data_IF_115298099856
#
_entry.id   IF_115298099856
#
_cell.length_a   1.000
_cell.length_b   1.000
_cell.length_c   1.000
_cell.angle_alpha   90.00
_cell.angle_beta   90.00
_cell.angle_gamma   90.00
#
_symmetry.space_group_name_H-M   'P 1'
#
loop_
_entity.id
_entity.type
_entity.pdbx_description
1 polymer ?
#
# COMPACT_ATOMS: atom_id res chain seq x y z
N UNK A 1 17.97 11.43 -6.96
CA UNK A 1 18.65 9.61 -6.42
C UNK A 1 19.10 8.68 -7.78
N UNK A 2 20.34 7.95 -7.98
CA UNK A 2 20.13 7.02 -9.44
C UNK A 2 19.14 6.80 -9.84
N UNK A 3 18.37 6.39 -9.16
CA UNK A 3 17.67 5.01 -9.70
C UNK A 3 16.20 5.62 -9.60
N UNK A 4 16.18 7.29 -10.15
CA UNK A 4 14.83 8.11 -10.32
C UNK A 4 13.39 8.03 -8.43
N UNK A 5 14.20 7.11 -7.51
CA UNK A 5 13.54 7.38 -6.38
C UNK A 5 14.35 8.64 -5.34
N UNK A 6 12.88 9.18 -4.55
CA UNK A 6 13.08 10.51 -3.73
C UNK A 6 14.19 10.32 -2.34
N UNK A 7 14.58 10.99 -1.81
CA UNK A 7 16.00 10.87 -0.94
C UNK A 7 15.24 11.85 0.23
N UNK A 8 14.81 10.30 1.06
CA UNK A 8 14.42 10.87 2.32
C UNK A 8 15.71 11.16 3.95
N UNK A 9 14.80 12.01 4.85
CA UNK A 9 15.70 11.62 5.97
C UNK A 9 14.71 10.48 6.92
N UNK A 10 15.48 10.28 8.11
CA UNK A 10 14.93 9.25 8.99
C UNK A 10 13.76 9.70 9.69
N UNK A 11 12.94 10.25 9.13
CA UNK A 11 11.33 10.50 9.52
C UNK A 11 10.45 10.51 8.55
N UNK A 12 11.00 10.13 7.36
CA UNK A 12 10.53 9.53 5.87
C UNK A 12 9.93 10.89 5.20
N UNK A 13 10.73 12.32 5.97
CA UNK A 13 10.30 13.18 4.93
C UNK A 13 11.58 13.34 3.90
N UNK A 14 11.24 14.02 2.71
CA UNK A 14 11.83 14.55 1.33
C UNK A 14 12.67 15.42 1.98
N UNK A 15 14.06 15.00 1.63
CA UNK A 15 15.03 16.02 2.05
C UNK A 15 14.63 17.68 1.15
N UNK A 16 14.80 18.41 1.67
CA UNK A 16 14.42 20.03 1.24
C UNK A 16 13.10 20.11 1.04
N UNK A 17 12.48 19.22 1.29
CA UNK A 17 10.53 19.35 1.33
C UNK A 17 10.31 18.66 2.47
N UNK A 18 9.89 19.06 3.73
CA UNK A 18 9.67 19.20 5.22
C UNK A 18 8.27 18.47 5.21
N UNK A 19 7.31 18.97 4.47
CA UNK A 19 5.83 18.99 4.73
C UNK A 19 5.82 17.44 3.75
N UNK A 20 6.42 17.02 2.86
CA UNK A 20 6.06 16.30 2.02
C UNK A 20 6.96 14.68 2.54
N UNK A 21 6.15 13.69 2.50
CA UNK A 21 6.72 12.23 2.86
C UNK A 21 6.60 10.97 1.80
N UNK A 22 7.66 10.26 2.13
CA UNK A 22 7.59 9.44 1.10
C UNK A 22 8.31 7.90 1.92
N UNK A 23 7.92 6.65 1.41
CA UNK A 23 8.08 5.65 1.83
C UNK A 23 7.98 4.28 0.69
N UNK A 24 8.23 3.18 1.05
CA UNK A 24 7.97 2.06 -0.17
C UNK A 24 9.03 2.24 -1.34
N UNK A 25 8.65 1.71 -2.44
CA UNK A 25 10.16 1.65 -3.64
C UNK A 25 9.80 3.08 -4.27
N UNK A 26 9.30 3.89 -4.25
CA UNK A 26 9.48 5.30 -4.45
C UNK A 26 10.88 5.99 -4.22
N UNK A 27 10.90 5.54 -2.24
CA UNK A 27 11.95 6.19 -1.74
C UNK A 27 12.92 5.44 -1.14
N UNK A 28 13.68 6.27 -0.97
CA UNK A 28 14.98 5.65 0.20
C UNK A 28 15.52 6.74 0.80
N UNK A 29 15.52 6.03 2.42
CA UNK A 29 16.25 6.88 3.31
C UNK A 29 18.27 7.19 2.65
N UNK A 30 18.30 8.13 3.03
CA UNK A 30 19.98 8.16 2.61
C UNK A 30 20.73 8.34 3.71
N UNK A 31 20.73 7.53 4.83
CA UNK A 31 21.47 7.91 6.45
C UNK A 31 21.54 6.17 6.33
N UNK A 32 20.36 5.09 6.21
CA UNK A 32 20.05 4.19 5.77
C UNK A 32 19.56 3.39 4.60
N UNK A 33 20.36 3.35 3.32
CA UNK A 33 19.38 2.72 2.06
C UNK A 33 19.22 1.15 2.14
N UNK A 34 17.96 0.67 1.86
CA UNK A 34 17.61 -0.32 1.61
C UNK A 34 16.91 -0.91 0.52
N UNK A 35 17.46 -1.57 -0.52
CA UNK A 35 16.53 -2.08 -1.51
C UNK A 35 14.82 -1.96 -1.61
N UNK A 36 14.65 -1.47 -2.94
CA UNK A 36 13.17 -1.48 -3.32
C UNK A 36 12.29 -3.06 -3.15
N UNK A 37 11.86 -3.01 -1.99
CA UNK A 37 10.87 -4.32 -1.26
C UNK A 37 9.67 -4.11 -0.61
N UNK A 38 8.74 -5.16 -0.71
CA UNK A 38 7.51 -4.70 -0.10
C UNK A 38 7.54 -4.46 1.65
N UNK A 39 8.54 -5.92 1.82
CA UNK A 39 8.85 -5.56 3.15
C UNK A 39 9.47 -4.23 3.95
N UNK A 40 10.28 -3.93 3.31
CA UNK A 40 10.30 -2.26 3.58
C UNK A 40 9.20 -1.43 3.57
N UNK A 41 9.03 -1.33 1.91
CA UNK A 41 7.22 -0.49 2.41
C UNK A 41 6.35 -0.85 3.39
N UNK A 42 5.98 -2.19 4.01
CA UNK A 42 5.25 -2.33 4.87
C UNK A 42 5.84 -2.13 6.39
N UNK A 43 6.92 -2.29 6.97
CA UNK A 43 7.83 -1.71 7.83
C UNK A 43 8.02 -0.56 7.92
N UNK A 44 7.79 0.75 7.23
CA UNK A 44 7.89 1.99 6.86
C UNK A 44 6.21 2.20 7.33
N UNK A 45 5.11 1.85 7.08
CA UNK A 45 4.04 2.36 6.97
C UNK A 45 3.46 3.02 8.39
N UNK A 46 3.97 2.15 9.04
CA UNK A 46 3.98 2.60 10.82
C UNK A 46 4.33 3.63 11.06
N UNK A 47 5.36 3.41 11.22
CA UNK A 47 6.21 4.91 11.40
C UNK A 47 5.84 6.15 10.35
N UNK A 48 5.42 5.75 9.36
CA UNK A 48 5.39 6.71 8.50
C UNK A 48 3.51 7.72 8.49
N UNK A 49 2.44 6.56 8.97
CA UNK A 49 1.73 7.68 10.28
C UNK A 49 1.52 7.79 11.06
N UNK A 50 2.55 7.27 11.75
CA UNK A 50 2.63 8.64 13.53
C UNK A 50 3.29 9.38 12.97
N UNK A 51 4.39 9.64 12.01
CA UNK A 51 4.58 10.89 12.08
C UNK A 51 3.62 11.95 11.23
N UNK A 52 3.11 11.45 10.21
CA UNK A 52 1.87 12.15 9.65
C UNK A 52 0.92 12.81 10.94
N UNK A 53 0.15 12.33 11.33
CA UNK A 53 -0.41 12.36 13.08
C UNK A 53 0.57 13.15 13.99
N UNK A 54 1.49 13.08 14.10
CA UNK A 54 2.56 14.30 14.47
C UNK A 54 2.43 15.88 14.53
N UNK A 55 2.60 15.65 12.74
CA UNK A 55 2.66 16.72 12.46
C UNK A 55 1.48 17.86 12.22
N UNK A 56 0.53 16.66 12.12
CA UNK A 56 -0.95 17.42 12.30
C UNK A 56 -1.34 17.98 13.85
N UNK A 57 -0.75 17.18 14.87
CA UNK A 57 -0.61 17.49 16.01
C UNK A 57 -0.01 18.65 16.95
N UNK A 58 0.94 18.84 15.55
CA UNK A 58 2.06 19.75 16.14
C UNK A 58 3.17 19.13 17.03
N UNK A 59 3.18 17.51 17.16
CA UNK A 59 4.31 17.32 18.03
C UNK A 59 5.45 16.84 16.89
N UNK A 60 6.61 16.26 18.24
CA UNK A 60 7.77 15.96 17.33
C UNK A 60 7.50 14.93 16.57
N UNK A 61 8.71 14.75 15.83
CA UNK A 61 8.48 13.58 14.57
C UNK A 61 9.64 12.51 15.11
N UNK A 62 8.96 11.17 15.15
CA UNK A 62 9.97 10.09 15.28
C UNK A 62 10.75 9.31 14.26
N UNK A 63 11.90 9.10 14.74
CA UNK A 63 12.95 8.42 13.95
C UNK A 63 12.68 6.93 13.47
N UNK A 64 12.86 6.89 12.18
CA UNK A 64 12.54 5.46 11.97
C UNK A 64 13.66 4.91 11.68
N UNK A 65 14.03 3.23 12.09
CA UNK A 65 15.37 2.80 11.82
C UNK A 65 15.24 1.47 11.39
N UNK A 66 15.47 1.05 10.12
CA UNK A 66 15.11 0.22 9.39
C UNK A 66 15.83 -1.09 9.90
N UNK A 67 15.49 -1.87 10.07
CA UNK A 67 16.78 -3.20 10.40
C UNK A 67 17.56 -3.78 9.03
N UNK A 68 18.50 -4.10 9.62
CA UNK A 68 19.50 -4.24 8.25
C UNK A 68 19.56 -5.85 7.26
N UNK A 69 18.55 -6.70 8.09
CA UNK A 69 18.21 -7.40 7.22
C UNK A 69 16.65 -7.59 7.21
N UNK A 70 15.89 -7.87 6.37
CA UNK A 70 14.49 -8.80 6.35
C UNK A 70 14.70 -10.25 6.44
N UNK A 71 13.56 -11.15 6.72
CA UNK A 71 13.19 -12.49 6.89
C UNK A 71 12.79 -12.56 5.49
N UNK A 72 13.46 -13.00 4.66
CA UNK A 72 12.90 -14.07 3.65
C UNK A 72 12.53 -15.26 3.49
N UNK A 73 11.07 -15.81 3.61
CA UNK A 73 10.96 -17.02 3.14
C UNK A 73 10.08 -17.29 1.53
N UNK A 74 10.94 -18.38 1.35
CA UNK A 74 10.96 -18.52 -0.50
C UNK A 74 10.22 -20.05 -0.23
N UNK A 75 8.47 -19.72 -0.59
CA UNK A 75 8.17 -21.10 -1.00
C UNK A 75 8.53 -21.96 -2.16
N UNK A 76 8.99 -23.10 -2.32
CA UNK A 76 8.81 -24.48 -3.43
C UNK A 76 7.59 -25.52 -3.28
N UNK A 77 7.64 -25.33 -4.65
CA UNK A 77 6.82 -26.35 -5.53
C UNK A 77 6.30 -27.61 -4.23
N UNK A 78 6.73 -28.18 -3.57
CA UNK A 78 6.93 -29.27 -2.26
C UNK A 78 6.28 -28.79 -1.40
N UNK A 79 5.79 -27.90 -1.07
CA UNK A 79 5.36 -27.28 0.44
C UNK A 79 6.29 -27.08 1.15
N UNK A 80 7.19 -27.08 0.83
CA UNK A 80 8.72 -26.49 1.44
C UNK A 80 8.75 -24.65 1.29
N UNK A 81 9.90 -24.47 2.52
CA UNK A 81 10.28 -23.25 1.98
C UNK A 81 11.60 -22.87 2.65
N UNK A 82 12.38 -22.46 2.05
CA UNK A 82 13.76 -21.98 2.19
C UNK A 82 13.90 -20.70 3.19
N UNK A 83 14.70 -20.26 4.01
CA UNK A 83 14.37 -19.12 4.42
C UNK A 83 16.30 -18.48 4.11
N UNK A 84 15.96 -16.94 3.96
CA UNK A 84 17.31 -16.11 4.03
C UNK A 84 17.42 -15.04 4.33
N UNK A 85 18.04 -14.99 5.59
CA UNK A 85 17.86 -13.49 6.23
C UNK A 85 19.66 -13.25 6.23
N UNK A 86 19.67 -11.93 5.67
CA UNK A 86 21.07 -11.25 5.14
C UNK A 86 22.24 -12.77 4.40
N UNK A 87 23.36 -13.11 5.13
CA UNK A 87 23.74 -14.44 4.70
C UNK A 87 23.58 -15.39 4.67
N UNK A 88 22.88 -15.80 6.21
CA UNK A 88 22.62 -16.87 6.67
C UNK A 88 21.52 -17.28 5.54
N UNK A 89 21.40 -18.73 5.11
CA UNK A 89 20.48 -19.43 4.38
C UNK A 89 19.80 -20.83 4.46
N UNK A 90 18.96 -21.36 4.72
CA UNK A 90 18.44 -22.74 5.11
C UNK A 90 18.19 -23.62 3.89
N UNK A 91 18.39 -24.87 4.11
CA UNK A 91 17.50 -25.87 3.30
C UNK A 91 16.41 -25.61 2.89
N UNK A 92 15.68 -25.95 2.25
CA UNK A 92 13.82 -25.76 2.25
C UNK A 92 13.47 -27.31 3.19
N UNK A 93 12.66 -26.78 3.89
CA UNK A 93 12.06 -27.37 4.89
C UNK A 93 10.21 -27.17 4.91
N UNK A 94 9.75 -28.62 5.05
CA UNK A 94 7.89 -27.96 5.30
C UNK A 94 7.59 -27.37 6.52
N UNK A 95 8.38 -27.35 7.70
CA UNK A 95 8.26 -26.52 9.13
C UNK A 95 8.06 -24.84 8.53
N UNK A 96 9.39 -24.78 7.85
CA UNK A 96 9.36 -23.21 7.08
C UNK A 96 8.22 -22.70 5.93
N UNK A 97 7.58 -23.64 5.29
CA UNK A 97 6.36 -23.92 4.68
C UNK A 97 5.02 -23.38 5.59
N UNK A 98 5.20 -24.09 6.45
CA UNK A 98 4.01 -23.82 7.76
C UNK A 98 4.48 -22.36 8.49
N UNK A 99 5.17 -22.16 8.34
CA UNK A 99 5.44 -20.62 9.19
C UNK A 99 5.19 -19.52 8.21
N UNK A 100 5.68 -19.69 6.68
CA UNK A 100 5.46 -18.65 5.57
C UNK A 100 3.90 -18.65 5.69
N UNK A 101 3.21 -19.63 5.73
CA UNK A 101 1.56 -19.84 5.51
C UNK A 101 1.23 -19.18 6.34
N UNK A 102 1.59 -19.03 8.21
CA UNK A 102 1.33 -18.79 9.36
C UNK A 102 1.18 -16.46 9.25
N UNK A 103 2.70 -16.69 8.42
CA UNK A 103 3.01 -15.08 8.51
C UNK A 103 1.90 -14.59 7.11
N UNK A 104 1.68 -15.25 6.25
CA UNK A 104 0.95 -14.94 5.33
C UNK A 104 -0.61 -14.71 5.39
N UNK A 105 -0.91 -15.58 6.28
CA UNK A 105 -2.89 -15.39 6.65
C UNK A 105 -2.60 -14.42 7.68
N UNK A 106 -2.01 -14.36 8.92
CA UNK A 106 -1.61 -13.64 9.93
C UNK A 106 -1.60 -11.83 9.20
N UNK A 107 -1.00 -11.63 7.64
CA UNK A 107 -0.93 -10.31 7.22
C UNK A 107 -1.71 -10.30 6.56
N UNK A 108 -2.81 -11.22 5.69
CA UNK A 108 -3.65 -10.99 5.33
C UNK A 108 -5.06 -10.49 6.27
N UNK A 109 -4.90 -11.56 6.98
CA UNK A 109 -6.60 -11.06 8.53
C UNK A 109 -6.22 -10.12 8.78
N UNK A 110 -5.06 -8.85 8.78
CA UNK A 110 -5.39 -7.68 8.80
C UNK A 110 -6.06 -6.76 7.69
N UNK A 111 -6.19 -7.23 6.74
CA UNK A 111 -6.62 -6.55 5.52
C UNK A 111 -8.62 -7.00 5.68
N UNK A 112 -8.89 -8.19 6.29
CA UNK A 112 -9.84 -8.20 6.38
C UNK A 112 -10.95 -7.61 7.39
N UNK A 113 -10.00 -6.72 8.37
CA UNK A 113 -10.73 -6.33 9.47
C UNK A 113 -10.88 -4.90 8.96
N UNK A 114 -10.80 -4.32 7.58
CA UNK A 114 -11.14 -2.74 7.42
C UNK A 114 -12.20 -2.76 7.75
N UNK A 115 -12.87 -1.49 8.51
CA UNK A 115 -14.06 -0.76 8.46
C UNK A 115 -14.58 -0.78 6.72
N UNK A 116 -16.06 -1.44 6.98
CA UNK A 116 -17.08 -1.50 5.71
C UNK A 116 -17.10 -0.13 5.38
N UNK A 117 -16.93 0.18 4.38
CA UNK A 117 -17.25 1.38 3.50
C UNK A 117 -18.68 1.90 3.80
N UNK A 118 -19.58 0.99 3.92
CA UNK A 118 -21.27 1.15 4.30
C UNK A 118 -20.74 1.62 5.49
N UNK A 119 -20.28 2.48 6.52
CA UNK A 119 -20.92 3.50 7.48
C UNK A 119 -21.71 4.44 7.52
N UNK A 120 -22.79 4.13 7.98
CA UNK A 120 -23.64 5.58 7.71
C UNK A 120 -23.15 6.70 8.25
N UNK A 121 -21.89 7.14 8.99
CA UNK A 121 -21.38 8.20 9.43
C UNK A 121 -20.90 8.95 8.90
N UNK A 122 -20.83 10.25 8.50
CA UNK A 122 -20.66 11.18 7.08
C UNK A 122 -18.82 11.29 7.25
N UNK A 123 -18.22 10.29 6.24
CA UNK A 123 -16.94 10.23 6.44
C UNK A 123 -15.61 11.67 6.28
N UNK A 124 -15.17 12.30 7.18
CA UNK A 124 -14.20 13.37 7.23
C UNK A 124 -13.68 13.84 6.03
N UNK A 125 -13.13 12.96 4.90
CA UNK A 125 -12.21 12.80 4.26
C UNK A 125 -13.21 11.93 3.01
N UNK A 126 -13.74 12.36 1.73
CA UNK A 126 -14.44 12.01 0.89
C UNK A 126 -13.73 11.51 -0.10
N UNK A 127 -12.23 11.62 -0.20
CA UNK A 127 -11.18 10.88 -1.50
C UNK A 127 -11.98 9.74 -2.32
N UNK A 128 -11.09 8.79 -2.13
CA UNK A 128 -11.63 7.02 -2.88
C UNK A 128 -12.36 6.94 -2.46
N UNK A 129 -13.08 7.13 -1.36
CA UNK A 129 -14.75 6.41 -0.64
C UNK A 129 -15.77 7.63 -1.34
N UNK A 130 -15.49 8.67 -2.04
CA UNK A 130 -16.16 9.28 -2.24
C UNK A 130 -16.96 8.80 -3.80
N UNK A 131 -16.56 7.74 -3.74
CA UNK A 131 -17.27 6.86 -4.87
C UNK A 131 -18.33 6.32 -4.62
N UNK A 132 -20.00 6.30 -5.31
CA UNK A 132 -21.04 5.97 -5.16
C UNK A 132 -20.95 4.40 -4.79
N UNK A 133 -21.33 3.94 -3.66
CA UNK A 133 -20.85 2.47 -3.78
C UNK A 133 -22.09 1.46 -4.89
N UNK A 134 -22.04 0.60 -5.35
CA UNK A 134 -21.82 -0.17 -6.45
C UNK A 134 -23.40 -0.17 -6.59
N UNK A 135 -24.24 -0.74 -5.56
CA UNK A 135 -25.35 -0.91 -5.60
C UNK A 135 -26.78 0.24 -5.83
N UNK A 136 -26.39 1.39 -4.88
CA UNK A 136 -26.75 3.22 -5.24
C UNK A 136 -26.46 2.84 -6.66
N UNK A 137 -25.40 2.54 -7.62
CA UNK A 137 -24.65 3.43 -8.53
C UNK A 137 -25.81 2.46 -9.68
N UNK A 138 -25.63 1.21 -9.67
CA UNK A 138 -26.34 0.13 -10.84
C UNK A 138 -27.83 0.77 -10.49
N UNK A 139 -28.37 0.92 -9.64
CA UNK A 139 -29.74 1.38 -9.37
C UNK A 139 -30.24 2.56 -9.93
N UNK A 140 -29.54 3.51 -9.74
CA UNK A 140 -29.41 5.00 -10.51
C UNK A 140 -29.32 4.43 -12.47
N UNK A 141 -28.09 3.88 -12.43
CA UNK A 141 -27.81 3.71 -14.26
C UNK A 141 -28.94 3.25 -14.60
N UNK A 142 -29.01 2.14 -13.95
CA UNK A 142 -30.49 0.76 -14.57
C UNK A 142 -31.72 2.28 -14.74
N UNK A 143 -31.96 3.08 -13.60
CA UNK A 143 -33.55 3.59 -13.70
C UNK A 143 -33.54 4.56 -15.29
N UNK A 144 -32.14 4.95 -16.23
CA UNK A 144 -31.66 5.73 -16.98
C UNK A 144 -31.56 4.58 -18.43
N UNK A 145 -32.03 3.54 -17.60
CA UNK A 145 -31.76 2.57 -18.89
C UNK A 145 -29.99 2.29 -19.48
N UNK A 146 -28.68 2.47 -18.53
CA UNK A 146 -27.47 2.56 -18.94
C UNK A 146 -27.05 1.02 -17.92
N UNK A 147 -26.31 0.02 -18.20
CA UNK A 147 -26.13 -1.62 -17.66
C UNK A 147 -24.26 -0.88 -17.05
N UNK A 148 -24.22 -0.86 -16.12
CA UNK A 148 -23.35 -1.13 -15.22
C UNK A 148 -21.97 -2.09 -15.91
N UNK A 149 -20.74 -1.66 -16.35
CA UNK A 149 -19.85 -2.68 -16.44
C UNK A 149 -19.11 -2.58 -15.29
N UNK A 150 -18.30 -3.39 -14.99
CA UNK A 150 -17.54 -3.02 -13.76
C UNK A 150 -16.10 -2.41 -14.08
N UNK A 151 -16.29 -1.60 -14.12
CA UNK A 151 -14.38 -0.97 -15.10
C UNK A 151 -14.36 -0.03 -14.74
N UNK A 152 -13.46 0.84 -14.27
CA UNK A 152 -12.69 2.06 -14.04
C UNK A 152 -12.64 2.96 -14.81
N UNK A 153 -12.99 2.21 -16.62
CA UNK A 153 -12.88 3.66 -17.21
C UNK A 153 -14.23 3.05 -18.37
N UNK A 154 -14.90 4.39 -19.26
CA UNK A 154 -15.77 3.96 -19.95
C UNK A 154 -15.09 3.64 -20.91
N UNK A 155 -15.36 2.89 -21.98
CA UNK A 155 -15.26 2.80 -23.27
C UNK A 155 -15.70 3.65 -24.22
N UNK A 156 -15.53 4.33 -24.74
CA UNK A 156 -16.07 5.74 -25.82
C UNK A 156 -16.42 5.29 -27.33
N UNK A 157 -15.99 3.76 -27.52
CA UNK A 157 -15.56 3.56 -28.61
C UNK A 157 -14.81 3.98 -29.49
N UNK A 158 -14.99 4.30 -30.84
CA UNK A 158 -13.71 4.00 -31.98
C UNK A 158 -12.53 3.40 -32.58
N UNK A 159 -12.11 3.55 -33.29
CA UNK A 159 -10.48 3.15 -34.23
C UNK A 159 -9.15 4.32 -34.09
N UNK A 160 -8.10 4.12 -32.88
CA UNK A 160 -8.26 3.18 -31.96
C UNK A 160 -9.19 3.80 -30.79
N UNK A 161 -9.66 2.19 -30.19
CA UNK A 161 -10.24 2.75 -29.05
C UNK A 161 -10.18 3.32 -27.76
N UNK A 162 -10.76 4.84 -27.64
CA UNK A 162 -10.75 5.62 -26.65
C UNK A 162 -11.29 5.21 -25.25
N UNK A 163 -10.42 4.92 -24.41
CA UNK A 163 -11.10 4.73 -22.64
C UNK A 163 -11.02 6.17 -22.21
N UNK A 164 -12.21 6.56 -21.26
CA UNK A 164 -12.27 7.26 -20.23
C UNK A 164 -12.50 7.36 -19.28
N UNK A 165 -11.71 7.81 -18.14
CA UNK A 165 -11.67 7.63 -16.37
C UNK A 165 -12.12 8.95 -15.70
N UNK A 166 -12.94 9.08 -15.35
CA UNK A 166 -13.26 10.77 -13.88
C UNK A 166 -13.23 10.16 -12.94
N UNK A 167 -12.03 10.80 -12.46
CA UNK A 167 -12.19 11.05 -11.15
C UNK A 167 -12.38 12.37 -10.50
N UNK A 168 -13.64 12.60 -9.35
CA UNK A 168 -13.75 13.83 -9.17
C UNK A 168 -13.38 13.92 -7.59
N UNK A 169 -12.43 15.15 -7.20
CA UNK A 169 -12.36 15.22 -5.99
C UNK A 169 -13.92 16.10 -5.80
N UNK A 170 -14.48 16.32 -4.15
CA UNK A 170 -14.96 17.28 -3.29
C UNK A 170 -14.20 18.33 -3.48
N UNK A 171 -14.76 19.64 -3.69
CA UNK A 171 -14.32 21.04 -3.22
C UNK A 171 -14.30 21.11 -2.06
#
# INVERSE_FOLDING_TARGET
DHDGRVLTNPFLQLEGCPHLFASGDCAVMKSQPRPASGVWAVRSALPLARNLEAICDSQPLKRWSPQHHALQLIGTHNNAAWMQRGRARTRAFTLLWTLKQRIDRSFMAGFSQQPSMASSEPMACRGCAAKLPARPLNAALSQVGLKSQPEDAANLGGTPALLQSVDGFPA
#
